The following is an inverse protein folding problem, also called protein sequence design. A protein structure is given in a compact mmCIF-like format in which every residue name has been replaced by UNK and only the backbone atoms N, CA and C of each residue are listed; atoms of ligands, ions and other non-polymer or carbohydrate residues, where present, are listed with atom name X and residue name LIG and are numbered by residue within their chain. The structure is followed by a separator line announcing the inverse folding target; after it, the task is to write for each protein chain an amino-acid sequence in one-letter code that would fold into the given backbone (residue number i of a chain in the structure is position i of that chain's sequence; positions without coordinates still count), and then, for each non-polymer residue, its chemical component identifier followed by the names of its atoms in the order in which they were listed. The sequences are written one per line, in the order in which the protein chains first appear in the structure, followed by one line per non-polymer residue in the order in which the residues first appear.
data_IF_461917692611
#
_entry.id   IF_461917692611
#
_cell.length_a   1.000
_cell.length_b   1.000
_cell.length_c   1.000
_cell.angle_alpha   90.00
_cell.angle_beta   90.00
_cell.angle_gamma   90.00
#
_symmetry.space_group_name_H-M   'P 1'
#
loop_
_entity.id
_entity.type
_entity.pdbx_description
1 polymer ?
#
# COMPACT_ATOMS: atom_id res chain seq x y z
N UNK A 1 -13.29 -36.89 3.42
CA UNK A 1 -13.51 -35.84 4.75
C UNK A 1 -12.67 -35.37 4.19
N UNK A 2 -13.10 -33.62 4.14
CA UNK A 2 -12.32 -32.49 4.25
C UNK A 2 -10.97 -32.80 5.35
N UNK A 3 -9.65 -33.25 4.79
CA UNK A 3 -8.49 -33.36 5.69
C UNK A 3 -8.76 -32.08 6.79
N UNK A 4 -9.13 -32.19 8.10
CA UNK A 4 -8.90 -30.67 9.00
C UNK A 4 -7.28 -30.99 9.19
N UNK A 5 -6.52 -29.71 9.03
CA UNK A 5 -5.41 -29.33 9.39
C UNK A 5 -4.96 -29.98 10.36
N UNK A 6 -3.60 -30.28 10.86
CA UNK A 6 -3.23 -30.65 12.27
C UNK A 6 -2.53 -29.54 12.92
N UNK A 7 -2.50 -29.16 14.02
CA UNK A 7 -1.69 -28.20 14.67
C UNK A 7 -0.30 -28.20 15.35
N UNK A 8 0.71 -27.97 14.75
CA UNK A 8 1.93 -28.32 14.61
C UNK A 8 2.89 -27.42 15.28
N UNK A 9 4.09 -27.66 16.05
CA UNK A 9 4.97 -26.86 16.22
C UNK A 9 5.91 -26.08 15.28
N UNK A 10 5.98 -24.93 15.41
CA UNK A 10 6.52 -24.09 13.85
C UNK A 10 7.49 -24.79 13.19
N UNK A 11 8.55 -24.99 14.08
CA UNK A 11 9.91 -25.71 13.72
C UNK A 11 9.19 -27.14 12.30
N UNK A 12 8.46 -27.99 12.84
CA UNK A 12 7.64 -28.98 12.25
C UNK A 12 6.68 -28.58 11.11
N UNK A 13 6.04 -27.82 11.22
CA UNK A 13 5.56 -27.08 10.33
C UNK A 13 6.01 -26.65 8.76
N UNK A 14 7.02 -26.18 9.10
CA UNK A 14 8.16 -25.33 8.47
C UNK A 14 9.07 -26.37 7.53
N UNK A 15 9.30 -27.91 7.52
CA UNK A 15 9.71 -28.91 7.10
C UNK A 15 9.31 -28.80 6.15
N UNK A 16 7.94 -28.48 5.37
CA UNK A 16 7.16 -28.52 4.11
C UNK A 16 8.05 -27.30 3.20
N UNK A 17 8.61 -26.12 3.88
CA UNK A 17 9.72 -25.37 2.86
C UNK A 17 10.96 -25.63 2.43
N UNK A 18 11.20 -25.71 0.82
CA UNK A 18 12.46 -26.57 0.92
C UNK A 18 13.17 -25.57 -0.28
N UNK A 19 14.33 -26.13 -0.07
CA UNK A 19 15.68 -25.81 -0.88
C UNK A 19 14.66 -25.11 -2.46
N UNK A 20 14.93 -24.19 -3.47
CA UNK A 20 14.70 -23.71 -4.81
C UNK A 20 13.50 -23.86 -4.65
N UNK A 21 12.65 -23.48 -3.60
CA UNK A 21 10.98 -23.20 -3.42
C UNK A 21 10.66 -21.87 -4.01
N UNK A 22 9.47 -21.15 -4.53
CA UNK A 22 8.97 -19.94 -4.24
C UNK A 22 7.91 -19.78 -2.98
N UNK A 23 8.33 -19.31 -2.02
CA UNK A 23 7.37 -19.03 -0.84
C UNK A 23 6.79 -17.46 -0.82
N UNK A 24 5.56 -17.53 -1.05
CA UNK A 24 4.84 -16.39 -0.55
C UNK A 24 4.86 -16.42 0.83
N UNK A 25 4.60 -15.00 1.54
CA UNK A 25 4.84 -14.17 3.18
C UNK A 25 3.53 -13.42 2.91
N UNK A 26 2.96 -13.61 3.85
CA UNK A 26 1.45 -12.96 4.07
C UNK A 26 2.17 -11.53 4.56
N UNK A 27 1.69 -10.60 3.75
CA UNK A 27 2.31 -9.11 4.24
C UNK A 27 1.62 -7.75 5.53
N UNK A 28 2.08 -6.87 5.49
CA UNK A 28 1.46 -5.80 6.03
C UNK A 28 1.60 -6.10 7.92
N UNK A 29 0.24 -5.56 8.52
CA UNK A 29 -0.37 -6.06 10.03
C UNK A 29 -0.01 -7.99 10.01
N UNK A 30 -0.37 -8.94 8.83
CA UNK A 30 -0.69 -9.98 8.92
C UNK A 30 0.46 -10.71 8.65
N UNK A 31 1.83 -10.14 8.55
CA UNK A 31 2.76 -10.75 8.80
C UNK A 31 2.73 -11.82 9.54
N UNK A 32 3.09 -13.27 9.41
CA UNK A 32 3.32 -14.54 10.49
C UNK A 32 4.85 -14.05 10.82
N UNK A 33 4.86 -13.53 11.70
CA UNK A 33 6.18 -12.66 12.10
C UNK A 33 6.70 -14.18 12.93
N UNK A 34 6.05 -14.99 14.02
CA UNK A 34 6.53 -16.28 14.96
C UNK A 34 7.13 -17.17 13.20
N UNK A 35 6.22 -17.46 12.18
CA UNK A 35 6.72 -18.54 11.74
C UNK A 35 8.36 -17.79 10.66
N UNK A 36 8.14 -16.77 10.40
CA UNK A 36 9.38 -16.02 9.80
C UNK A 36 10.21 -16.42 10.22
N UNK A 37 10.21 -16.15 11.83
CA UNK A 37 11.35 -15.95 12.84
C UNK A 37 11.86 -17.13 12.73
N UNK A 38 11.14 -18.72 12.92
CA UNK A 38 11.41 -19.27 12.71
C UNK A 38 12.07 -20.32 11.50
N UNK A 39 11.76 -19.65 10.18
CA UNK A 39 12.24 -19.90 9.15
C UNK A 39 13.47 -19.74 9.25
N UNK A 40 14.01 -18.45 9.12
CA UNK A 40 14.67 -18.03 8.64
C UNK A 40 16.15 -18.52 9.71
N UNK A 41 15.76 -18.89 11.51
CA UNK A 41 16.56 -20.06 12.17
C UNK A 41 17.03 -21.17 11.57
N UNK A 42 15.73 -21.74 10.66
CA UNK A 42 16.19 -23.26 9.55
C UNK A 42 17.18 -22.74 8.55
N UNK A 43 18.04 -21.58 8.48
CA UNK A 43 18.42 -21.05 7.37
C UNK A 43 19.59 -22.51 6.82
N UNK A 44 19.96 -22.86 7.45
CA UNK A 44 21.23 -23.59 7.13
C UNK A 44 20.87 -25.01 6.25
N UNK A 45 19.46 -25.60 6.61
CA UNK A 45 18.84 -26.54 6.08
C UNK A 45 18.37 -25.90 4.53
N UNK A 46 18.16 -24.93 4.13
CA UNK A 46 17.42 -24.43 3.15
C UNK A 46 18.70 -23.63 2.35
N UNK A 47 18.32 -23.45 0.71
CA UNK A 47 19.45 -22.87 -0.09
C UNK A 47 18.23 -22.34 -1.51
N UNK A 48 18.55 -21.08 -1.88
CA UNK A 48 17.81 -20.57 -2.75
C UNK A 48 15.96 -20.33 -2.64
N UNK A 49 15.27 -20.30 -1.23
CA UNK A 49 14.47 -19.90 -0.97
C UNK A 49 13.88 -18.45 -1.78
N UNK A 50 13.34 -18.87 -3.01
CA UNK A 50 12.66 -17.15 -2.96
C UNK A 50 11.69 -16.49 -2.18
N UNK A 51 11.63 -15.65 -1.38
CA UNK A 51 10.27 -15.19 -0.72
C UNK A 51 9.89 -14.35 -1.44
N UNK A 52 8.35 -14.33 -1.67
CA UNK A 52 7.56 -13.30 -2.63
C UNK A 52 7.01 -12.36 -1.58
N UNK A 53 6.77 -11.09 -1.18
CA UNK A 53 5.66 -10.77 -1.01
C UNK A 53 5.75 -8.90 -1.43
N UNK A 54 4.65 -7.98 -0.52
CA UNK A 54 4.84 -7.19 -0.36
C UNK A 54 5.35 -6.70 0.83
N UNK A 55 4.97 -5.40 1.48
CA UNK A 55 5.32 -5.04 2.48
C UNK A 55 5.31 -6.15 3.96
N UNK A 56 6.09 -6.18 4.49
CA UNK A 56 6.00 -6.77 5.91
C UNK A 56 6.48 -6.03 7.47
N UNK A 57 6.25 -6.60 8.08
CA UNK A 57 6.25 -5.75 9.59
C UNK A 57 6.87 -7.02 10.28
N UNK A 58 7.63 -6.21 11.52
CA UNK A 58 8.12 -6.94 12.14
C UNK A 58 9.05 -7.83 12.25
N UNK A 59 9.65 -8.01 10.91
CA UNK A 59 10.62 -8.80 10.30
C UNK A 59 12.24 -8.02 9.73
N UNK A 60 13.77 -8.21 9.85
CA UNK A 60 14.31 -8.36 8.93
C UNK A 60 14.91 -8.84 8.18
N UNK A 61 15.00 -8.86 7.02
CA UNK A 61 15.45 -9.94 6.00
C UNK A 61 16.64 -8.64 5.39
N UNK A 62 17.27 -7.70 6.12
CA UNK A 62 18.35 -7.14 5.34
C UNK A 62 19.63 -7.78 5.70
N UNK A 63 19.79 -8.89 6.82
CA UNK A 63 21.14 -9.65 7.00
C UNK A 63 21.53 -10.37 6.42
N UNK A 64 23.13 -9.70 6.07
CA UNK A 64 23.86 -10.76 5.11
C UNK A 64 24.37 -11.76 5.13
N UNK A 65 23.98 -12.56 6.61
CA UNK A 65 24.11 -14.03 6.79
C UNK A 65 22.87 -14.86 6.34
N UNK A 66 21.69 -13.93 5.43
CA UNK A 66 20.66 -14.90 5.12
C UNK A 66 21.06 -15.09 3.12
N UNK A 67 22.37 -14.39 2.51
CA UNK A 67 22.25 -14.63 1.01
C UNK A 67 22.86 -16.13 0.98
N UNK A 68 22.65 -16.53 0.10
CA UNK A 68 23.03 -17.91 -0.64
C UNK A 68 21.41 -18.79 -0.21
N UNK A 69 20.88 -18.66 1.06
CA UNK A 69 19.71 -19.47 1.98
C UNK A 69 18.27 -19.08 1.22
N UNK A 70 18.02 -16.93 1.56
CA UNK A 70 16.70 -16.67 0.90
C UNK A 70 17.44 -15.15 -0.34
N UNK A 71 16.59 -15.41 -0.87
CA UNK A 71 16.53 -14.29 -2.43
C UNK A 71 14.80 -13.63 -2.11
N UNK A 72 15.18 -12.06 -2.09
CA UNK A 72 13.65 -11.37 -1.77
C UNK A 72 12.88 -10.95 -3.10
N UNK A 73 12.29 -11.96 -3.47
CA UNK A 73 11.56 -10.96 -4.94
C UNK A 73 10.16 -10.32 -4.40
N UNK A 74 10.66 -9.03 -4.67
CA UNK A 74 10.02 -7.97 -4.10
C UNK A 74 8.77 -7.50 -5.07
N UNK A 75 7.67 -7.84 -4.59
CA UNK A 75 6.60 -7.04 -5.50
C UNK A 75 6.34 -5.83 -4.67
N UNK A 76 6.75 -5.27 -3.46
CA UNK A 76 6.52 -3.92 -2.80
C UNK A 76 8.14 -3.86 -2.05
N UNK A 77 8.70 -2.85 -2.11
CA UNK A 77 10.08 -2.95 -1.44
C UNK A 77 9.84 -2.07 -0.09
N UNK A 78 10.15 -2.67 0.72
CA UNK A 78 9.91 -1.82 2.32
C UNK A 78 11.12 -1.75 3.37
N UNK A 79 10.96 -1.26 4.17
CA UNK A 79 12.14 -1.14 5.18
C UNK A 79 13.03 -2.67 5.73
N UNK A 80 12.02 -3.59 5.65
CA UNK A 80 12.41 -4.60 5.76
C UNK A 80 13.38 -5.39 5.39
N UNK A 81 13.16 -4.85 3.97
CA UNK A 81 13.88 -6.02 2.78
C UNK A 81 14.54 -4.95 1.86
N UNK A 82 14.50 -3.63 2.31
CA UNK A 82 15.18 -2.73 1.25
C UNK A 82 16.96 -2.83 1.01
N UNK A 83 17.29 -2.89 1.56
CA UNK A 83 18.86 -2.84 2.01
C UNK A 83 19.29 -4.25 1.06
N UNK A 84 18.49 -5.33 1.00
CA UNK A 84 18.86 -6.59 0.47
C UNK A 84 18.86 -6.55 -0.96
N UNK A 85 17.50 -6.29 -1.46
CA UNK A 85 16.58 -5.87 -2.73
C UNK A 85 18.43 -4.91 -3.06
N UNK A 86 18.82 -3.49 -2.57
CA UNK A 86 19.47 -2.83 -3.23
C UNK A 86 20.96 -3.47 -3.38
N UNK A 87 21.46 -4.41 -2.35
CA UNK A 87 22.44 -5.25 -2.29
C UNK A 87 22.88 -6.17 -2.66
N UNK A 88 21.71 -6.85 -3.65
CA UNK A 88 21.98 -8.11 -4.61
C UNK A 88 21.48 -9.54 -4.07
N UNK A 89 21.08 -9.10 -2.81
CA UNK A 89 20.10 -10.58 -2.44
C UNK A 89 18.74 -10.51 -2.42
N UNK A 90 18.49 -9.79 -3.28
CA UNK A 90 17.21 -9.99 -3.80
C UNK A 90 16.77 -8.70 -5.31
N UNK A 91 15.55 -8.79 -5.68
CA UNK A 91 15.48 -8.17 -6.40
C UNK A 91 13.62 -7.52 -6.34
N UNK A 92 13.58 -6.09 -7.56
CA UNK A 92 12.40 -5.66 -7.18
C UNK A 92 11.60 -6.41 -8.59
N UNK A 93 10.12 -6.45 -8.36
CA UNK A 93 9.10 -6.66 -9.89
C UNK A 93 8.25 -5.48 -9.72
N UNK A 94 8.51 -4.54 -11.36
CA UNK A 94 7.89 -3.72 -11.61
C UNK A 94 6.30 -3.86 -11.59
N UNK A 95 5.44 -4.06 -11.11
CA UNK A 95 3.92 -4.23 -11.13
C UNK A 95 2.97 -3.63 -10.50
N UNK A 96 1.90 -3.41 -11.27
CA UNK A 96 1.10 -2.07 -10.17
C UNK A 96 0.10 -3.45 -9.26
N UNK A 97 -0.33 -3.07 -8.50
CA UNK A 97 -0.76 -4.22 -7.26
C UNK A 97 -2.17 -4.10 -7.52
N UNK A 98 -2.75 -3.57 -8.14
CA UNK A 98 -4.02 -4.40 -8.88
C UNK A 98 -4.10 -5.70 -9.38
N UNK A 99 -2.75 -5.40 -10.34
CA UNK A 99 -1.99 -6.59 -11.33
C UNK A 99 -1.49 -8.23 -10.76
N UNK A 100 -1.03 -7.83 -9.42
CA UNK A 100 0.30 -8.74 -8.40
C UNK A 100 -1.08 -9.82 -8.72
N UNK A 101 -2.68 -10.01 -7.82
CA UNK A 101 -2.62 -11.50 -8.22
C UNK A 101 -2.58 -12.22 -9.36
N UNK A 102 -2.91 -11.54 -10.82
CA UNK A 102 -2.58 -12.40 -12.09
C UNK A 102 -1.47 -12.63 -12.25
N UNK A 103 -0.36 -12.38 -11.37
CA UNK A 103 0.72 -13.55 -11.92
C UNK A 103 0.70 -14.77 -10.74
N UNK A 104 -0.35 -14.65 -9.94
CA UNK A 104 -0.19 -15.92 -9.40
C UNK A 104 -1.15 -16.68 -9.94
N UNK A 105 -2.16 -15.95 -10.20
CA UNK A 105 -3.83 -16.84 -11.01
C UNK A 105 -3.00 -17.53 -12.37
N UNK A 106 -2.47 -16.29 -12.84
CA UNK A 106 -1.84 -17.26 -14.54
C UNK A 106 -0.45 -18.33 -14.13
N UNK A 107 -0.53 -18.54 -13.24
CA UNK A 107 0.92 -19.27 -12.78
C UNK A 107 2.24 -18.70 -13.96
N UNK A 108 2.30 -17.33 -14.07
CA UNK A 108 2.94 -16.09 -13.74
C UNK A 108 4.26 -16.32 -13.11
N UNK A 109 4.23 -16.45 -11.45
CA UNK A 109 4.69 -16.36 -10.42
C UNK A 109 4.10 -17.62 -9.84
N UNK A 110 4.59 -19.21 -10.26
CA UNK A 110 3.57 -19.99 -9.48
C UNK A 110 4.24 -20.04 -8.24
N UNK A 111 3.39 -20.34 -7.05
CA UNK A 111 4.12 -20.77 -5.44
C UNK A 111 3.74 -21.98 -5.07
N UNK A 112 5.15 -22.44 -4.89
CA UNK A 112 5.07 -23.48 -3.99
C UNK A 112 4.66 -23.84 -2.78
N UNK A 113 4.98 -22.62 -1.67
CA UNK A 113 4.20 -22.41 -0.30
C UNK A 113 3.69 -21.05 -0.22
N UNK A 114 2.34 -20.97 0.56
CA UNK A 114 1.91 -20.01 1.43
C UNK A 114 2.49 -19.70 2.81
N UNK A 115 2.93 -19.19 3.73
CA UNK A 115 2.99 -18.67 4.96
C UNK A 115 2.05 -17.77 4.75
N UNK A 116 0.88 -18.08 5.66
CA UNK A 116 -0.17 -16.96 6.15
C UNK A 116 -0.89 -16.80 7.76
N UNK A 117 -0.78 -15.39 7.94
CA UNK A 117 -1.45 -15.05 9.04
C UNK A 117 -2.60 -14.95 8.99
N UNK A 118 -3.89 -15.73 9.86
CA UNK A 118 -5.19 -15.61 9.95
C UNK A 118 -5.93 -15.61 11.44
N UNK A 119 -7.10 -15.34 11.46
CA UNK A 119 -7.99 -15.61 12.54
C UNK A 119 -7.94 -17.26 13.06
N UNK A 120 -8.34 -17.94 14.40
CA UNK A 120 -9.01 -19.02 15.03
C UNK A 120 -10.16 -19.51 13.59
N UNK A 121 -10.82 -20.39 13.17
CA UNK A 121 -11.80 -20.89 12.76
C UNK A 121 -12.55 -20.80 13.11
N UNK A 122 -14.01 -20.00 12.55
CA UNK A 122 -15.64 -19.74 13.37
C UNK A 122 -16.01 -21.51 13.22
N UNK A 123 -17.65 -21.11 13.96
CA UNK A 123 -18.11 -22.35 13.98
C UNK A 123 -18.20 -22.88 12.37
N UNK A 124 -18.20 -22.52 11.53
CA UNK A 124 -18.08 -22.86 10.32
C UNK A 124 -17.11 -23.37 9.30
N UNK A 125 -15.79 -23.58 10.33
CA UNK A 125 -14.90 -23.52 9.82
C UNK A 125 -13.58 -22.81 8.77
N UNK A 126 -14.58 -21.41 9.02
CA UNK A 126 -13.80 -20.40 8.31
C UNK A 126 -12.66 -19.20 9.47
N UNK A 127 -11.47 -19.69 8.94
CA UNK A 127 -10.51 -18.36 9.18
C UNK A 127 -10.95 -17.12 8.66
N UNK A 128 -10.41 -15.81 9.24
CA UNK A 128 -10.21 -14.81 8.66
C UNK A 128 -8.66 -14.09 8.19
N UNK A 129 -8.70 -13.52 6.76
CA UNK A 129 -7.19 -12.98 6.52
C UNK A 129 -6.94 -11.84 7.21
N UNK A 130 -8.29 -11.53 8.39
CA UNK A 130 -8.32 -9.97 9.24
C UNK A 130 -7.54 -8.92 8.41
N UNK A 131 -6.73 -8.46 9.26
CA UNK A 131 -6.23 -6.54 8.64
C UNK A 131 -5.39 -7.35 7.11
N UNK A 132 -5.09 -8.24 6.18
CA UNK A 132 -4.33 -8.03 5.03
C UNK A 132 -5.40 -9.29 4.24
N UNK A 133 -6.18 -9.11 2.94
CA UNK A 133 -6.89 -9.50 2.18
C UNK A 133 -5.92 -9.60 1.00
N UNK A 134 -5.70 -8.22 0.49
CA UNK A 134 -4.31 -7.40 -0.51
C UNK A 134 -4.24 -9.06 -1.28
N UNK A 135 -3.15 -9.44 -1.85
CA UNK A 135 -2.90 -10.19 -2.96
C UNK A 135 -2.40 -12.06 -1.74
N UNK A 136 -3.22 -11.82 -0.92
CA UNK A 136 -2.93 -12.90 0.06
C UNK A 136 -4.04 -14.34 -0.01
N UNK A 137 -5.05 -13.40 -0.53
CA UNK A 137 -6.18 -14.57 -0.71
C UNK A 137 -5.98 -15.42 -2.24
N UNK A 138 -5.11 -14.38 -3.40
CA UNK A 138 -4.47 -15.19 -4.27
C UNK A 138 -3.97 -16.23 -4.22
N UNK A 139 -2.68 -15.74 -3.66
CA UNK A 139 -1.63 -16.22 -3.22
C UNK A 139 -1.80 -17.69 -2.05
N UNK A 140 -2.84 -17.65 -1.30
CA UNK A 140 -3.43 -18.91 -0.78
C UNK A 140 -4.30 -19.87 -1.16
N UNK A 141 -4.79 -19.46 -2.28
CA UNK A 141 -5.77 -20.24 -3.13
C UNK A 141 -4.94 -20.83 -4.38
N UNK A 142 -4.11 -20.19 -5.01
CA UNK A 142 -2.81 -20.87 -5.83
C UNK A 142 -1.58 -21.63 -4.90
N UNK A 143 -1.17 -21.49 -4.33
CA UNK A 143 0.05 -22.09 -3.57
C UNK A 143 -0.14 -23.96 -3.81
N UNK A 144 0.88 -24.21 -3.92
CA UNK A 144 0.91 -25.56 -3.65
C UNK A 144 0.44 -26.32 -2.29
N UNK A 145 0.79 -25.59 -1.20
CA UNK A 145 1.13 -25.80 0.08
C UNK A 145 0.47 -24.81 0.70
N UNK A 146 -0.15 -24.68 1.67
CA UNK A 146 -0.73 -23.53 2.69
C UNK A 146 -0.34 -23.55 4.25
N UNK A 147 0.77 -23.03 4.67
CA UNK A 147 1.16 -23.10 6.36
C UNK A 147 0.11 -21.74 6.79
N UNK A 148 -0.44 -22.04 7.59
CA UNK A 148 -1.27 -20.79 8.22
C UNK A 148 -1.01 -20.86 9.80
N UNK A 149 -0.20 -19.53 10.24
CA UNK A 149 -0.04 -19.09 11.25
C UNK A 149 -1.74 -19.07 11.61
N UNK A 150 -2.09 -19.51 12.91
CA UNK A 150 -3.67 -19.29 13.42
C UNK A 150 -3.47 -18.20 14.93
N UNK A 151 -4.05 -16.97 14.59
CA UNK A 151 -3.24 -15.99 15.91
C UNK A 151 -5.19 -15.57 16.15
N UNK A 152 -5.45 -15.23 17.88
CA UNK A 152 -6.45 -15.33 17.94
C UNK A 152 -6.30 -13.62 18.18
N UNK A 153 -5.72 -12.60 17.89
CA UNK A 153 -5.36 -11.13 18.51
C UNK A 153 -5.62 -10.88 16.56
N UNK A 154 -5.60 -11.88 15.58
CA UNK A 154 -5.90 -11.56 14.41
C UNK A 154 -7.54 -11.27 14.21
N UNK A 155 -7.88 -9.87 14.11
CA UNK A 155 -9.48 -9.59 13.45
C UNK A 155 -10.14 -10.27 13.02
N UNK A 156 -11.26 -10.35 12.85
CA UNK A 156 -12.45 -11.59 11.97
C UNK A 156 -12.88 -10.08 11.37
N UNK A 157 -12.01 -10.04 10.14
CA UNK A 157 -12.65 -8.98 9.11
C UNK A 157 -14.04 -9.21 7.86
N UNK A 158 -14.86 -8.18 7.59
CA UNK A 158 -15.61 -9.05 6.26
C UNK A 158 -15.10 -8.65 5.06
N UNK A 159 -15.86 -8.94 4.52
CA UNK A 159 -15.25 -8.83 2.96
C UNK A 159 -14.70 -10.33 2.13
N UNK A 160 -14.00 -10.03 1.17
CA UNK A 160 -13.21 -11.22 0.78
C UNK A 160 -12.61 -12.09 1.27
N UNK A 161 -12.44 -12.28 3.17
CA UNK A 161 -11.55 -11.95 3.85
C UNK A 161 -11.22 -13.95 3.91
N UNK A 162 -12.56 -14.69 4.21
CA UNK A 162 -12.59 -15.81 4.20
C UNK A 162 -12.07 -17.07 3.90
N UNK A 163 -11.46 -17.71 4.56
CA UNK A 163 -10.63 -18.83 3.94
C UNK A 163 -10.88 -20.35 4.81
N UNK A 164 -11.45 -21.36 4.05
CA UNK A 164 -11.74 -22.67 4.85
C UNK A 164 -10.57 -23.29 5.31
N UNK A 165 -10.95 -23.81 6.80
CA UNK A 165 -10.02 -24.23 7.35
C UNK A 165 -8.94 -25.54 6.88
N UNK A 166 -9.80 -26.11 6.08
CA UNK A 166 -9.38 -27.32 5.38
C UNK A 166 -8.53 -27.21 4.13
N UNK A 167 -8.38 -25.81 3.70
CA UNK A 167 -7.37 -25.03 2.75
C UNK A 167 -5.83 -25.24 3.19
N UNK A 168 -5.61 -25.27 4.30
CA UNK A 168 -4.33 -25.30 4.98
C UNK A 168 -3.73 -26.87 4.86
N UNK A 169 -2.22 -27.01 4.82
CA UNK A 169 -2.05 -28.40 4.82
C UNK A 169 -1.24 -28.33 5.93
N UNK A 170 -1.00 -27.69 7.00
CA UNK A 170 -0.91 -27.15 8.33
C UNK A 170 -1.22 -25.97 9.39
N UNK A 171 -1.32 -26.05 10.18
CA UNK A 171 -1.57 -25.17 11.37
C UNK A 171 -0.67 -24.78 12.20
N UNK A 172 -0.36 -23.87 12.91
CA UNK A 172 0.54 -23.19 13.89
C UNK A 172 -0.68 -22.59 15.18
N UNK A 173 -0.67 -22.64 15.93
CA UNK A 173 -1.09 -21.65 17.10
C UNK A 173 0.11 -20.52 17.57
N UNK A 174 -0.35 -19.51 17.32
CA UNK A 174 0.15 -18.67 18.08
C UNK A 174 -0.51 -17.80 18.20
N UNK A 175 -0.29 -17.20 20.06
CA UNK A 175 -0.89 -16.26 20.97
C UNK A 175 -0.12 -14.54 20.48
N UNK A 176 0.33 -13.77 20.02
CA UNK A 176 0.99 -12.83 19.73
C UNK A 176 0.11 -11.65 19.17
N UNK A 177 0.62 -10.21 19.73
CA UNK A 177 -0.13 -9.60 19.49
C UNK A 177 0.59 -8.97 17.62
N UNK A 178 -0.38 -8.22 17.07
CA UNK A 178 -0.38 -7.75 15.59
C UNK A 178 0.81 -6.68 15.74
N UNK A 179 1.53 -6.51 14.72
CA UNK A 179 2.15 -5.38 14.96
C UNK A 179 1.29 -3.82 14.41
N UNK A 180 2.04 -3.03 15.11
CA UNK A 180 1.45 -1.84 15.25
C UNK A 180 1.56 -0.40 14.68
N UNK A 181 1.17 0.25 14.14
CA UNK A 181 2.16 1.62 13.23
C UNK A 181 1.84 2.79 13.96
N UNK A 182 1.90 3.25 13.80
CA UNK A 182 1.68 5.05 14.39
C UNK A 182 2.28 5.93 13.07
N UNK A 183 1.08 6.84 12.41
CA UNK A 183 1.00 7.84 11.58
C UNK A 183 1.05 8.94 11.68
N UNK A 184 0.46 9.19 13.28
CA UNK A 184 0.34 10.59 13.36
C UNK A 184 1.78 11.55 14.25
N UNK A 185 2.58 10.45 14.41
CA UNK A 185 3.79 11.01 14.92
C UNK A 185 4.84 11.34 13.84
N UNK A 186 5.56 12.74 13.67
CA UNK A 186 6.28 13.71 13.17
C UNK A 186 5.48 14.19 12.05
N UNK A 187 4.11 14.53 12.46
CA UNK A 187 3.23 15.47 11.68
C UNK A 187 4.09 16.82 11.70
N UNK A 188 4.70 17.77 11.25
CA UNK A 188 4.82 18.92 11.39
C UNK A 188 4.06 20.01 10.79
N UNK A 189 4.28 21.50 10.63
CA UNK A 189 3.46 22.46 9.99
C UNK A 189 3.63 22.57 8.55
N UNK A 190 4.32 22.29 7.75
CA UNK A 190 4.36 21.93 6.67
C UNK A 190 3.17 20.62 6.28
N UNK A 191 3.08 19.76 6.47
CA UNK A 191 2.04 18.50 6.49
C UNK A 191 1.13 18.90 6.99
N UNK A 192 0.26 20.02 7.71
CA UNK A 192 -0.95 20.44 8.71
C UNK A 192 -1.49 21.18 7.00
N UNK A 193 -0.17 22.48 6.98
CA UNK A 193 -0.99 22.93 5.52
C UNK A 193 -0.80 22.23 3.86
N UNK A 194 -0.23 21.24 3.52
CA UNK A 194 -0.26 20.01 2.93
C UNK A 194 -1.98 19.69 3.02
N UNK A 195 -2.51 19.56 4.45
CA UNK A 195 -3.39 18.77 4.75
C UNK A 195 -4.41 19.18 4.39
N UNK A 196 -4.64 20.76 4.82
CA UNK A 196 -5.15 21.55 5.40
C UNK A 196 -5.67 21.98 3.44
N UNK A 197 -4.95 22.15 2.59
CA UNK A 197 -5.20 22.48 1.42
C UNK A 197 -6.05 21.22 0.13
N UNK A 198 -5.31 20.00 0.66
CA UNK A 198 -6.03 18.61 -0.09
C UNK A 198 -7.18 18.78 0.66
N UNK A 199 -7.79 18.91 1.80
CA UNK A 199 -9.03 19.04 2.40
C UNK A 199 -10.14 20.15 1.96
N UNK A 200 -9.54 21.00 1.58
CA UNK A 200 -10.33 22.15 0.82
C UNK A 200 -10.60 21.45 -0.82
N UNK A 201 -10.11 20.80 -1.18
CA UNK A 201 -10.03 19.90 -2.45
C UNK A 201 -10.89 19.26 -2.37
N UNK A 202 -11.59 18.59 -1.43
CA UNK A 202 -12.12 17.52 -1.28
C UNK A 202 -13.70 18.08 -1.41
N UNK A 203 -14.63 17.44 -2.22
CA UNK A 203 -15.81 17.62 -2.16
C UNK A 203 -16.76 16.98 -1.52
N UNK A 204 -18.03 17.71 -0.97
CA UNK A 204 -19.18 16.47 0.10
C UNK A 204 -19.50 15.46 -1.27
N UNK A 205 -19.58 14.04 -0.33
CA UNK A 205 -20.44 13.44 -1.63
C UNK A 205 -19.03 12.38 -1.94
N UNK A 206 -17.57 13.05 -1.95
CA UNK A 206 -16.74 12.77 -3.06
C UNK A 206 -16.34 11.03 -2.18
N UNK A 207 -15.92 9.95 -2.93
CA UNK A 207 -15.30 8.49 -2.46
C UNK A 207 -13.84 8.97 -2.55
N UNK A 208 -13.30 8.47 -0.85
CA UNK A 208 -11.77 9.08 -0.98
C UNK A 208 -10.98 7.65 -1.15
N UNK A 209 -9.72 7.98 -2.00
CA UNK A 209 -8.52 6.77 -1.25
C UNK A 209 -7.59 7.68 -0.43
N UNK A 210 -6.99 7.36 0.16
CA UNK A 210 -5.76 7.58 1.35
C UNK A 210 -4.66 6.97 1.28
N UNK A 211 -3.71 7.38 1.13
CA UNK A 211 -2.13 6.66 0.70
C UNK A 211 -2.10 6.60 2.42
N UNK A 212 -0.55 6.22 3.55
CA UNK A 212 -0.41 5.68 4.09
C UNK A 212 0.37 7.12 4.49
N UNK A 213 0.62 7.44 5.62
CA UNK A 213 1.60 8.70 6.26
C UNK A 213 1.25 9.99 6.81
N UNK A 214 2.30 10.84 7.07
CA UNK A 214 1.50 11.81 7.78
C UNK A 214 0.21 13.13 6.72
N UNK A 215 0.88 12.54 6.03
CA UNK A 215 -0.32 14.05 4.82
C UNK A 215 -1.42 13.52 4.98
N UNK A 216 -1.70 12.26 4.64
CA UNK A 216 -3.40 11.36 4.88
C UNK A 216 -3.50 11.83 6.04
N UNK A 217 -3.02 11.50 7.23
CA UNK A 217 -3.63 10.93 8.37
C UNK A 217 -3.74 12.97 8.74
N UNK A 218 -3.08 14.01 8.05
CA UNK A 218 -3.50 15.65 8.41
C UNK A 218 -4.63 15.77 7.44
N UNK A 219 -4.84 15.53 6.18
CA UNK A 219 -6.15 15.51 5.48
C UNK A 219 -7.18 15.30 6.51
N UNK A 220 -7.46 14.04 7.03
CA UNK A 220 -8.42 13.22 7.67
C UNK A 220 -8.91 14.22 8.87
N UNK A 221 -7.50 14.90 9.56
CA UNK A 221 -7.84 15.51 10.74
C UNK A 221 -8.76 17.00 9.79
N UNK A 222 -8.20 17.29 8.84
CA UNK A 222 -9.46 18.51 8.07
C UNK A 222 -10.35 18.59 7.18
N UNK A 223 -11.12 17.40 7.70
CA UNK A 223 -12.52 16.58 7.07
C UNK A 223 -13.55 16.89 7.92
N UNK A 224 -13.25 18.38 8.73
CA UNK A 224 -14.17 18.26 10.27
C UNK A 224 -15.64 18.66 9.63
N UNK A 225 -15.68 19.59 8.34
CA UNK A 225 -16.82 20.11 7.82
C UNK A 225 -17.30 19.49 6.62
N UNK A 226 -16.82 18.48 6.42
CA UNK A 226 -17.33 17.55 5.39
C UNK A 226 -18.24 16.79 5.49
N UNK A 227 -19.49 15.89 4.54
CA UNK A 227 -20.72 15.67 4.32
C UNK A 227 -20.37 14.69 3.54
N UNK A 228 -21.45 13.02 4.09
CA UNK A 228 -21.62 12.32 2.65
C UNK A 228 -20.42 11.92 2.28
N UNK A 229 -19.07 11.86 2.47
CA UNK A 229 -18.06 11.19 1.99
C UNK A 229 -17.91 9.19 2.07
N UNK A 230 -17.32 9.25 0.79
CA UNK A 230 -17.32 7.08 1.09
C UNK A 230 -15.57 6.97 0.81
N UNK A 231 -15.58 6.11 1.14
CA UNK A 231 -14.01 5.23 1.48
C UNK A 231 -13.90 4.10 0.76
N UNK A 232 -13.31 4.44 -0.56
CA UNK A 232 -12.80 3.05 -1.32
C UNK A 232 -11.16 2.79 -1.61
N UNK A 233 -10.65 2.35 -0.46
CA UNK A 233 -9.19 2.88 -0.61
C UNK A 233 -8.18 1.82 -0.44
N UNK A 234 -7.14 1.23 -0.92
CA UNK A 234 -6.24 0.29 -0.98
C UNK A 234 -5.99 0.25 1.00
N UNK A 235 -5.16 0.92 1.89
CA UNK A 235 -5.05 0.93 3.14
C UNK A 235 -6.19 1.68 4.06
N UNK A 236 -6.45 1.47 4.92
CA UNK A 236 -7.20 1.97 6.29
C UNK A 236 -6.70 2.12 7.20
N UNK A 237 -6.70 3.45 7.56
CA UNK A 237 -5.64 3.93 9.10
C UNK A 237 -6.52 4.26 10.41
N UNK A 238 -6.12 4.29 11.31
CA UNK A 238 -7.12 4.68 12.53
C UNK A 238 -7.61 6.29 12.34
N UNK A 239 -6.74 7.54 11.44
CA UNK A 239 -7.46 8.53 11.40
C UNK A 239 -9.19 8.49 10.91
N UNK A 240 -9.25 7.71 10.23
CA UNK A 240 -10.83 7.38 9.42
C UNK A 240 -11.63 7.37 10.30
N UNK A 241 -11.24 5.96 11.89
CA UNK A 241 -11.98 5.98 12.41
C UNK A 241 -13.00 7.06 13.14
N UNK A 242 -12.87 8.19 13.93
CA UNK A 242 -13.48 8.94 14.35
C UNK A 242 -14.76 9.89 13.12
N UNK A 243 -14.00 9.94 11.81
CA UNK A 243 -14.57 10.46 10.66
C UNK A 243 -16.31 9.15 10.49
N UNK A 244 -15.87 8.08 10.48
CA UNK A 244 -17.02 6.78 10.57
C UNK A 244 -17.97 7.20 11.68
N UNK A 245 -17.06 7.24 12.84
CA UNK A 245 -18.17 7.27 14.18
C UNK A 245 -18.97 8.91 13.66
N UNK A 246 -18.80 9.65 13.65
CA UNK A 246 -19.65 10.78 13.32
C UNK A 246 -20.41 10.74 12.22
N UNK A 247 -20.33 10.22 11.48
CA UNK A 247 -20.68 9.89 10.37
C UNK A 247 -20.44 11.16 8.99
N UNK A 248 -19.11 11.13 8.90
CA UNK A 248 -18.55 12.15 7.97
C UNK A 248 -18.59 11.09 6.67
N UNK A 249 -17.77 9.93 7.09
CA UNK A 249 -17.67 9.00 5.66
C UNK A 249 -18.47 7.89 6.10
N UNK A 250 -19.94 8.19 5.56
CA UNK A 250 -21.31 7.30 5.30
C UNK A 250 -21.63 6.49 4.41
N UNK A 251 -20.46 6.60 3.57
CA UNK A 251 -21.20 5.75 2.32
C UNK A 251 -22.28 6.00 1.37
N UNK A 252 -22.55 6.91 1.82
CA UNK A 252 -24.50 7.11 1.00
C UNK A 252 -24.33 7.29 -0.31
N UNK A 253 -23.18 8.23 -0.91
CA UNK A 253 -23.12 8.58 -2.14
C UNK A 253 -22.27 7.45 -3.36
N UNK A 254 -21.67 6.74 -2.76
CA UNK A 254 -20.83 5.90 -3.80
C UNK A 254 -22.24 4.65 -4.34
N UNK A 255 -21.47 4.27 -5.55
CA UNK A 255 -22.36 3.57 -6.59
C UNK A 255 -21.86 2.21 -6.56
N UNK A 256 -20.97 2.03 -5.96
CA UNK A 256 -20.32 0.83 -5.58
C UNK A 256 -20.19 0.39 -4.53
N UNK A 257 -20.65 -0.68 -3.77
CA UNK A 257 -20.93 -0.62 -2.52
C UNK A 257 -21.41 -0.08 -1.33
N UNK A 258 -22.18 0.82 -1.40
CA UNK A 258 -23.08 1.72 -1.28
C UNK A 258 -23.39 1.57 0.49
N UNK A 259 -22.66 2.73 1.42
CA UNK A 259 -23.10 2.35 2.75
C UNK A 259 -21.89 1.37 3.43
N UNK A 260 -21.06 1.10 2.63
CA UNK A 260 -19.55 0.12 3.67
C UNK A 260 -18.74 0.99 3.02
N UNK A 261 -17.20 0.57 3.93
CA UNK A 261 -15.80 1.11 3.49
C UNK A 261 -14.95 -0.11 2.65
N UNK A 262 -14.84 0.08 1.62
CA UNK A 262 -14.26 -0.77 0.65
C UNK A 262 -12.39 -0.20 1.36
N UNK A 263 -12.16 -1.51 1.77
CA UNK A 263 -10.46 -1.47 1.62
C UNK A 263 -9.65 -2.67 1.01
N UNK A 264 -8.55 -2.99 1.06
CA UNK A 264 -7.52 -4.21 0.72
C UNK A 264 -6.96 -4.50 2.47
N UNK A 265 -6.41 -3.94 2.80
CA UNK A 265 -5.78 -3.87 4.04
C UNK A 265 -6.06 -3.05 5.39
N UNK A 266 -5.56 -3.25 6.23
CA UNK A 266 -5.36 -2.71 7.35
C UNK A 266 -4.11 -2.49 8.31
N UNK A 267 -3.62 -1.06 8.72
CA UNK A 267 -2.30 -0.90 9.01
C UNK A 267 -2.46 0.19 10.23
N UNK A 268 -2.24 0.23 11.38
CA UNK A 268 -2.83 1.23 12.67
C UNK A 268 -2.01 0.50 13.81
N UNK A 269 -2.93 0.74 14.86
CA UNK A 269 -2.32 0.86 16.38
C UNK A 269 -3.67 -0.43 16.35
N UNK A 270 -3.66 -0.86 17.81
CA UNK A 270 -4.94 -1.98 18.56
C UNK A 270 -5.71 -1.32 18.40
N UNK A 271 -6.37 -0.38 18.25
CA UNK A 271 -7.49 0.35 17.98
C UNK A 271 -8.10 0.26 17.09
N UNK A 272 -7.71 0.41 15.62
CA UNK A 272 -7.71 -0.28 14.29
C UNK A 272 -8.50 -1.68 14.69
N UNK A 273 -7.36 -2.58 14.91
CA UNK A 273 -7.99 -4.15 14.64
C UNK A 273 -9.34 -3.89 15.56
N UNK A 274 -9.12 -3.53 16.88
CA UNK A 274 -10.86 -3.77 17.55
C UNK A 274 -11.88 -3.00 16.57
N UNK A 275 -11.30 -1.86 16.43
CA UNK A 275 -12.46 -1.27 15.42
C UNK A 275 -12.96 -2.16 14.39
N UNK A 276 -12.20 -3.06 13.47
CA UNK A 276 -12.69 -3.80 12.67
C UNK A 276 -12.87 -5.00 12.44
N UNK A 277 -12.87 -5.77 13.99
CA UNK A 277 -13.12 -7.24 14.40
C UNK A 277 -14.55 -6.77 13.87
N UNK A 278 -14.96 -8.12 13.46
CA UNK A 278 -16.46 -7.97 13.36
C UNK A 278 -17.17 -7.30 13.09
N UNK A 279 -17.13 -6.04 12.44
CA UNK A 279 -17.34 -4.55 12.06
C UNK A 279 -17.64 -4.73 10.77
N UNK A 280 -19.46 -5.20 10.47
CA UNK A 280 -20.23 -5.26 9.19
C UNK A 280 -19.86 -3.98 8.02
N UNK A 281 -19.76 -2.44 8.57
CA UNK A 281 -19.03 -1.57 7.80
C UNK A 281 -17.82 -1.42 6.77
N UNK A 282 -16.73 -2.69 7.44
CA UNK A 282 -15.88 -2.50 6.79
C UNK A 282 -15.88 -3.87 5.99
N UNK A 283 -15.31 -3.58 4.50
CA UNK A 283 -15.36 -4.68 3.23
C UNK A 283 -13.98 -4.79 3.21
N UNK A 284 -13.30 -5.83 3.72
CA UNK A 284 -12.10 -5.75 2.99
C UNK A 284 -11.49 -6.75 1.78
N UNK A 285 -11.21 -6.42 0.70
CA UNK A 285 -11.52 -7.61 -0.54
C UNK A 285 -10.15 -7.19 -1.13
N UNK A 286 -10.14 -8.37 -2.28
CA UNK A 286 -8.87 -8.16 -3.04
C UNK A 286 -8.69 -7.52 -3.64
N UNK A 287 -7.04 -7.04 -3.91
CA UNK A 287 -6.42 -6.01 -4.34
C UNK A 287 -7.13 -5.87 -5.61
N UNK A 288 -7.51 -7.19 -6.51
CA UNK A 288 -7.73 -7.00 -7.90
C UNK A 288 -8.86 -6.15 -8.06
N UNK A 289 -9.91 -6.03 -7.52
CA UNK A 289 -11.40 -5.53 -6.90
C UNK A 289 -10.91 -3.80 -6.96
N UNK A 290 -10.23 -4.12 -5.36
CA UNK A 290 -10.62 -2.75 -4.62
C UNK A 290 -9.48 -1.77 -5.59
N UNK A 291 -8.45 -1.63 -6.41
CA UNK A 291 -7.47 -1.27 -7.32
C UNK A 291 -8.07 -1.01 -8.34
N UNK A 292 -8.80 -1.50 -8.97
CA UNK A 292 -9.37 -1.88 -10.59
C UNK A 292 -10.08 -0.54 -11.06
N UNK A 293 -9.01 0.53 -11.47
CA UNK A 293 -9.46 1.76 -12.25
C UNK A 293 -10.88 1.30 -12.95
N UNK A 294 -11.11 0.46 -13.01
CA UNK A 294 -13.07 0.72 -13.67
C UNK A 294 -14.10 0.73 -12.71
N UNK A 295 -13.34 0.25 -11.73
CA UNK A 295 -14.45 -0.06 -10.53
C UNK A 295 -14.25 0.87 -9.46
N UNK A 296 -13.20 1.87 -9.62
CA UNK A 296 -13.19 3.06 -8.71
C UNK A 296 -13.57 4.47 -9.19
N UNK A 297 -13.57 3.95 -11.01
CA UNK A 297 -14.20 5.19 -11.54
C UNK A 297 -15.76 5.41 -11.71
N UNK A 298 -16.28 4.31 -10.99
CA UNK A 298 -17.80 4.78 -10.87
C UNK A 298 -18.40 4.95 -9.87
N UNK A 299 -17.37 5.16 -8.83
CA UNK A 299 -18.24 6.09 -7.91
C UNK A 299 -17.64 7.54 -8.07
N UNK A 300 -18.29 8.27 -8.12
CA UNK A 300 -18.63 9.85 -8.21
C UNK A 300 -17.39 10.37 -7.08
N UNK A 301 -16.65 11.47 -8.06
CA UNK A 301 -15.87 12.62 -7.74
C UNK A 301 -14.72 11.55 -6.44
N UNK A 302 -14.15 10.68 -7.20
CA UNK A 302 -12.83 9.77 -6.60
C UNK A 302 -11.78 10.70 -6.26
N UNK A 303 -11.20 11.05 -5.32
CA UNK A 303 -10.19 11.68 -4.86
C UNK A 303 -9.37 10.68 -4.33
N UNK A 304 -8.13 10.69 -4.94
CA UNK A 304 -7.37 9.73 -4.80
C UNK A 304 -5.88 10.45 -4.02
N UNK A 305 -5.49 10.18 -3.46
CA UNK A 305 -4.43 11.28 -2.85
C UNK A 305 -3.29 10.58 -2.12
N UNK A 306 -2.27 10.39 -3.48
CA UNK A 306 -0.71 10.10 -2.96
C UNK A 306 0.17 11.22 -2.85
N UNK A 307 1.65 10.46 -2.21
CA UNK A 307 2.62 10.91 -2.39
C UNK A 307 3.75 10.60 -3.82
N UNK A 308 5.17 11.29 -3.45
CA UNK A 308 5.91 11.42 -4.36
C UNK A 308 7.15 11.22 -3.90
N UNK A 309 8.21 11.28 -4.35
CA UNK A 309 9.71 11.32 -4.51
C UNK A 309 9.97 12.67 -4.63
N UNK A 310 9.62 12.69 -5.87
CA UNK A 310 10.26 14.13 -6.68
C UNK A 310 9.29 13.93 -7.91
N UNK A 311 8.52 15.51 -8.41
CA UNK A 311 8.06 15.77 -9.53
C UNK A 311 8.72 16.83 -10.59
N UNK A 312 9.31 16.40 -11.56
CA UNK A 312 9.97 17.01 -12.96
C UNK A 312 8.69 17.65 -13.35
N UNK A 313 9.41 19.14 -13.95
CA UNK A 313 9.11 20.31 -14.43
C UNK A 313 7.72 20.10 -15.64
N UNK A 314 7.94 18.83 -16.47
CA UNK A 314 7.01 18.26 -17.18
C UNK A 314 5.28 17.84 -16.13
N UNK A 315 5.53 17.12 -15.33
CA UNK A 315 4.77 16.42 -14.38
C UNK A 315 5.25 14.91 -14.34
N UNK A 316 6.07 14.38 -14.89
CA UNK A 316 6.40 13.21 -14.33
C UNK A 316 6.74 12.50 -12.81
N UNK A 317 6.22 12.07 -12.11
CA UNK A 317 6.25 11.86 -10.81
C UNK A 317 7.40 10.24 -10.74
N UNK A 318 8.25 10.77 -9.46
CA UNK A 318 8.36 9.49 -9.32
C UNK A 318 8.66 9.28 -7.79
N UNK A 319 7.93 7.89 -7.64
CA UNK A 319 7.67 7.61 -6.00
C UNK A 319 7.98 6.23 -5.64
N UNK A 320 8.61 5.78 -6.16
CA UNK A 320 9.11 4.25 -5.93
C UNK A 320 10.63 4.08 -5.85
N UNK A 321 11.57 5.02 -6.48
CA UNK A 321 13.15 5.11 -6.35
C UNK A 321 13.92 6.46 -6.15
N UNK A 322 15.28 6.77 -5.63
CA UNK A 322 15.88 7.28 -5.47
C UNK A 322 16.94 7.25 -6.71
N UNK A 323 16.71 8.16 -7.73
CA UNK A 323 17.70 7.44 -8.69
C UNK A 323 17.57 6.10 -8.75
N UNK A 324 18.82 5.42 -8.98
CA UNK A 324 18.76 3.74 -9.48
C UNK A 324 18.50 3.28 -7.79
N UNK A 325 18.30 3.69 -6.88
CA UNK A 325 18.40 3.03 -5.28
C UNK A 325 16.42 2.71 -5.34
N UNK A 326 16.35 1.34 -5.43
CA UNK A 326 14.99 1.15 -5.18
C UNK A 326 14.40 1.42 -3.85
N UNK A 327 13.23 2.14 -3.51
CA UNK A 327 13.38 2.80 -2.39
C UNK A 327 11.80 1.60 -1.91
N UNK A 328 10.79 1.88 -2.86
CA UNK A 328 9.46 1.57 -2.37
C UNK A 328 9.07 0.33 -3.03
N UNK A 329 7.86 0.71 -4.16
CA UNK A 329 7.19 0.22 -5.42
C UNK A 329 6.13 0.52 -6.05
N UNK A 330 5.58 0.78 -7.20
CA UNK A 330 4.55 1.45 -7.83
C UNK A 330 3.44 1.40 -7.10
N UNK A 331 2.82 0.29 -6.41
CA UNK A 331 1.99 -0.22 -5.67
C UNK A 331 0.65 0.07 -6.00
N UNK A 332 -0.45 0.70 -5.38
CA UNK A 332 -1.57 1.07 -6.11
C UNK A 332 -1.63 2.47 -6.73
N UNK A 333 -0.58 3.27 -6.71
CA UNK A 333 -0.60 5.25 -6.83
C UNK A 333 -1.72 5.27 -8.59
N UNK A 334 -1.13 4.19 -9.12
CA UNK A 334 -1.45 4.24 -11.21
C UNK A 334 -2.48 3.85 -10.49
N UNK A 335 -3.10 2.78 -10.16
CA UNK A 335 -4.63 2.69 -10.48
C UNK A 335 -5.53 3.16 -9.91
N UNK A 336 -5.19 3.94 -8.57
CA UNK A 336 -5.81 4.89 -8.27
C UNK A 336 -6.14 6.64 -9.01
N UNK A 337 -4.48 6.81 -9.48
CA UNK A 337 -4.65 8.09 -10.32
C UNK A 337 -5.63 7.75 -11.15
N UNK A 338 -5.47 6.84 -11.98
CA UNK A 338 -6.22 6.57 -13.51
C UNK A 338 -7.87 6.64 -13.06
N UNK A 339 -8.25 5.63 -12.10
CA UNK A 339 -9.60 5.67 -11.52
C UNK A 339 -10.19 7.05 -11.13
N UNK A 340 -9.16 7.38 -10.44
CA UNK A 340 -9.95 9.00 -10.27
C UNK A 340 -10.05 10.11 -11.19
N UNK A 341 -9.13 10.00 -12.22
CA UNK A 341 -9.14 10.33 -13.33
C UNK A 341 -10.42 10.23 -14.04
N UNK A 342 -10.62 9.08 -14.04
CA UNK A 342 -11.80 8.77 -15.14
C UNK A 342 -13.08 8.69 -14.70
N UNK A 343 -12.93 9.15 -12.98
CA UNK A 343 -14.18 9.43 -12.25
C UNK A 343 -15.11 10.94 -12.69
N UNK A 344 -16.38 10.70 -12.58
CA UNK A 344 -17.26 12.00 -12.77
C UNK A 344 -16.74 13.41 -11.79
N UNK A 345 -15.84 14.66 -12.15
CA UNK A 345 -15.84 15.36 -10.73
C UNK A 345 -14.79 14.59 -10.30
N UNK A 346 -13.51 13.52 -10.49
CA UNK A 346 -12.67 12.63 -9.58
C UNK A 346 -11.43 13.84 -9.94
N UNK A 347 -10.82 13.46 -8.90
CA UNK A 347 -9.02 14.47 -8.26
C UNK A 347 -7.96 13.55 -8.16
N UNK A 348 -6.97 13.09 -9.16
CA UNK A 348 -6.15 12.31 -8.87
C UNK A 348 -4.90 13.75 -8.11
N UNK A 349 -4.72 13.40 -7.15
CA UNK A 349 -4.04 14.47 -6.47
C UNK A 349 -2.62 13.58 -5.80
N UNK A 350 -1.25 14.41 -6.29
CA UNK A 350 0.10 14.02 -5.51
C UNK A 350 0.36 14.99 -4.61
N UNK A 351 0.23 14.58 -3.30
CA UNK A 351 0.85 15.70 -2.12
C UNK A 351 2.04 15.79 -1.52
N UNK A 352 3.31 16.49 -1.47
CA UNK A 352 4.30 16.49 -1.07
C UNK A 352 4.94 17.71 -0.64
N UNK A 353 5.57 17.88 0.28
CA UNK A 353 6.72 18.54 0.80
C UNK A 353 7.41 19.22 -0.41
N UNK A 354 7.52 20.20 -0.34
CA UNK A 354 7.91 21.15 -1.22
C UNK A 354 9.81 20.38 -1.55
N UNK A 355 10.61 20.38 -0.33
CA UNK A 355 11.68 19.95 -0.24
C UNK A 355 11.87 19.01 1.43
N UNK A 356 12.95 18.19 0.99
CA UNK A 356 13.31 17.36 1.66
C UNK A 356 13.80 17.95 3.49
N UNK A 357 14.12 16.72 4.37
CA UNK A 357 13.97 17.23 5.34
C UNK A 357 15.67 17.67 5.54
N UNK A 358 16.26 17.71 4.22
CA UNK A 358 18.12 18.05 3.89
C UNK A 358 17.70 19.16 2.91
N UNK A 359 16.37 19.99 3.20
CA UNK A 359 16.57 21.16 2.40
C UNK A 359 16.56 21.14 0.54
N UNK A 360 16.45 19.80 0.02
CA UNK A 360 16.77 19.64 -1.29
C UNK A 360 15.14 19.84 -1.54
N UNK A 361 15.16 20.02 -2.93
CA UNK A 361 14.01 20.25 -3.76
C UNK A 361 13.39 19.00 -4.58
N UNK A 362 11.97 18.71 -4.18
CA UNK A 362 11.30 17.66 -4.77
C UNK A 362 10.82 18.01 -5.63
N UNK A 363 10.36 19.58 -6.69
CA UNK A 363 10.09 19.92 -7.74
C UNK A 363 11.19 20.25 -8.56
N UNK A 364 11.87 19.29 -9.14
CA UNK A 364 13.01 19.09 -10.11
C UNK A 364 12.78 19.30 -11.59
N UNK A 365 14.10 20.25 -11.78
CA UNK A 365 13.75 19.49 -13.51
C UNK A 365 14.25 18.77 -14.71
N UNK A 366 14.49 17.69 -13.83
CA UNK A 366 14.76 16.21 -14.62
C UNK A 366 14.54 15.42 -13.17
N UNK A 367 13.83 14.59 -13.81
CA UNK A 367 14.01 13.13 -12.67
C UNK A 367 15.12 12.96 -12.31
N UNK A 368 15.76 12.31 -10.96
CA UNK A 368 17.47 11.62 -11.27
C UNK A 368 17.28 10.82 -12.12
N UNK A 369 18.61 10.86 -12.49
CA UNK A 369 19.20 9.32 -13.81
C UNK A 369 18.81 8.17 -12.39
N UNK A 370 17.93 7.18 -13.87
CA UNK A 370 17.55 6.10 -13.16
C UNK A 370 16.55 6.02 -12.46
N UNK A 371 15.92 6.85 -12.17
CA UNK A 371 14.55 7.48 -11.38
C UNK A 371 13.24 6.54 -12.09
N UNK A 372 12.47 5.63 -11.63
CA UNK A 372 11.37 5.35 -12.54
C UNK A 372 10.36 6.25 -12.22
N UNK A 373 9.16 6.42 -13.27
CA UNK A 373 8.33 7.06 -13.76
C UNK A 373 6.88 6.43 -12.68
N UNK A 374 6.53 6.45 -11.59
CA UNK A 374 5.38 5.58 -10.87
C UNK A 374 3.91 6.34 -12.25
N UNK A 375 3.94 7.26 -11.86
CA UNK A 375 2.44 8.29 -12.67
C UNK A 375 3.46 9.32 -13.88
N UNK A 376 3.03 8.91 -14.85
CA UNK A 376 3.48 9.83 -16.11
C UNK A 376 2.88 10.68 -16.40
N UNK A 377 3.13 12.23 -17.29
CA UNK A 377 2.90 13.24 -17.22
C UNK A 377 1.57 13.40 -17.94
N UNK A 378 1.24 12.55 -18.19
CA UNK A 378 -0.45 12.05 -18.79
C UNK A 378 -0.98 11.83 -18.21
N UNK A 379 -1.04 11.29 -16.81
CA UNK A 379 -1.70 10.86 -16.06
C UNK A 379 -1.88 11.98 -14.92
N UNK A 380 -1.09 12.57 -14.19
CA UNK A 380 -1.41 13.93 -13.11
C UNK A 380 -1.61 14.72 -13.41
N UNK A 381 -2.47 14.76 -12.50
CA UNK A 381 -3.64 16.46 -12.62
C UNK A 381 -3.30 17.18 -11.80
N UNK A 382 -3.88 16.71 -10.48
CA UNK A 382 -3.66 17.59 -8.95
C UNK A 382 -1.91 17.29 -8.50
N UNK A 383 -1.19 19.02 -8.31
CA UNK A 383 -0.11 18.86 -7.74
C UNK A 383 -0.38 19.74 -6.40
N UNK A 384 0.09 19.30 -4.79
CA UNK A 384 -0.38 20.17 -3.80
C UNK A 384 1.05 20.14 -2.98
N UNK A 385 1.62 21.48 -2.92
CA UNK A 385 2.56 21.80 -1.88
C UNK A 385 1.86 22.13 -0.52
N UNK A 386 2.98 22.58 0.55
CA UNK A 386 2.51 23.60 1.26
C UNK A 386 2.48 25.02 0.90
N UNK A 387 2.86 25.40 -0.30
CA UNK A 387 2.43 26.94 -1.01
C UNK A 387 1.27 26.96 -2.19
N UNK A 388 0.49 25.37 -1.89
CA UNK A 388 -0.59 25.88 -2.75
C UNK A 388 -1.00 24.30 -3.48
N UNK A 389 -2.07 24.59 -4.45
CA UNK A 389 -2.20 23.71 -5.28
C UNK A 389 -2.60 23.81 -6.81
N UNK A 390 -2.31 22.94 -7.74
CA UNK A 390 -2.33 23.36 -8.90
C UNK A 390 -2.70 22.28 -9.93
N UNK A 391 -3.78 22.56 -10.78
CA UNK A 391 -4.18 21.17 -11.68
C UNK A 391 -3.39 21.57 -13.26
N UNK A 392 -2.25 20.62 -13.38
CA UNK A 392 -2.39 20.64 -14.55
C UNK A 392 -2.96 19.80 -15.90
N UNK A 393 -4.17 19.62 -15.73
CA UNK A 393 -4.72 19.36 -16.64
C UNK A 393 -4.75 19.84 -17.67
N UNK A 394 -4.40 19.68 -19.09
CA UNK A 394 -4.94 20.77 -20.61
C UNK A 394 -4.04 21.79 -20.10
N UNK A 395 -2.83 21.70 -19.66
CA UNK A 395 -1.78 22.47 -19.28
C UNK A 395 -1.11 22.00 -20.37
N UNK A 396 -0.23 22.64 -21.64
CA UNK A 396 0.98 22.70 -21.91
C UNK A 396 2.33 22.63 -21.47
N UNK A 397 3.48 22.36 -21.41
CA UNK A 397 4.67 22.02 -21.10
C UNK A 397 5.53 23.20 -20.55
N UNK A 398 5.21 24.23 -20.82
CA UNK A 398 5.76 25.64 -20.39
C UNK A 398 4.53 26.02 -19.26
N UNK A 399 3.26 25.66 -19.62
CA UNK A 399 2.00 26.17 -18.46
C UNK A 399 2.29 25.28 -17.48
N UNK A 400 3.11 23.94 -17.45
CA UNK A 400 3.27 23.09 -16.67
C UNK A 400 4.39 23.60 -15.39
N UNK A 401 5.49 23.66 -16.18
CA UNK A 401 6.63 24.37 -15.50
C UNK A 401 6.63 25.63 -14.33
N UNK A 402 5.95 26.27 -15.50
CA UNK A 402 5.23 27.69 -14.35
C UNK A 402 4.79 27.20 -13.31
N UNK A 403 3.71 26.72 -13.26
CA UNK A 403 2.42 26.09 -12.43
C UNK A 403 3.31 25.35 -11.21
N UNK A 404 4.12 24.31 -11.83
CA UNK A 404 5.33 23.41 -10.76
C UNK A 404 5.85 24.61 -9.68
N UNK A 405 6.59 25.64 -10.70
CA UNK A 405 7.41 26.35 -10.12
C UNK A 405 7.20 27.53 -8.27
N UNK A 406 5.71 27.10 -9.01
CA UNK A 406 5.21 28.25 -8.16
C UNK A 406 4.67 27.35 -6.78
N UNK A 407 5.00 26.20 -6.83
CA UNK A 407 4.58 25.18 -5.21
C UNK A 407 5.85 24.64 -5.00
N UNK A 408 7.66 25.18 -5.83
CA UNK A 408 8.73 24.83 -5.35
C UNK A 408 8.60 25.85 -4.06
N UNK A 409 10.00 25.18 -2.96
CA UNK A 409 9.92 26.21 -2.02
C UNK A 409 11.14 27.70 -2.95
N UNK A 410 10.93 28.66 -2.28
CA UNK A 410 11.53 30.28 -2.77
C UNK A 410 12.62 29.79 -2.82
N UNK A 411 13.37 29.24 -2.22
CA UNK A 411 14.93 29.32 -2.54
C UNK A 411 15.42 28.67 -3.41
N UNK A 412 14.82 27.72 -4.11
CA UNK A 412 14.71 26.42 -5.78
C UNK A 412 14.12 27.31 -6.47
N UNK A 413 13.03 28.59 -6.64
CA UNK A 413 12.48 28.96 -7.53
C UNK A 413 13.34 29.80 -9.22
N UNK A 414 14.31 29.97 -8.66
CA UNK A 414 15.06 30.45 -9.99
C UNK A 414 16.13 30.00 -10.41
N UNK A 415 16.82 28.88 -9.91
CA UNK A 415 17.42 27.94 -10.28
C UNK A 415 15.97 26.86 -11.44
N UNK A 416 14.91 26.69 -10.80
CA UNK A 416 14.27 25.98 -11.79
C UNK A 416 13.66 26.94 -13.26
N UNK A 417 13.56 28.19 -12.77
CA UNK A 417 13.43 28.93 -13.88
C UNK A 417 14.49 29.34 -14.93
N UNK A 418 15.46 29.27 -14.54
CA UNK A 418 16.40 28.73 -15.75
C UNK A 418 16.51 27.65 -16.08
N UNK A 419 16.39 26.59 -15.40
CA UNK A 419 16.17 25.33 -15.95
C UNK A 419 15.19 25.09 -17.11
N UNK A 420 14.38 25.69 -16.84
CA UNK A 420 13.01 25.70 -17.56
C UNK A 420 12.64 26.50 -18.95
N UNK A 421 13.52 28.23 -18.69
CA UNK A 421 14.27 28.24 -19.87
C UNK A 421 15.14 27.87 -20.94
N UNK A 422 16.05 27.14 -19.74
CA UNK A 422 17.20 26.10 -20.83
C UNK A 422 16.15 24.84 -22.01
N UNK A 423 15.09 24.32 -21.21
CA UNK A 423 14.26 22.82 -21.38
C UNK A 423 14.07 23.22 -22.28
N UNK A 424 12.68 24.65 -22.23
CA UNK A 424 11.53 24.84 -23.03
C UNK A 424 12.61 25.93 -23.95
N UNK A 425 13.04 26.53 -24.07
CA UNK A 425 13.43 27.78 -25.02
C UNK A 425 12.83 28.62 -24.66
N UNK A 426 12.12 29.21 -24.02
CA UNK A 426 10.72 30.25 -23.50
C UNK A 426 10.98 30.70 -22.30
#
# INVERSE_FOLDING_TARGET
MPNTPIYQPAAAALQMVQSNQRVFVHGSAATPIHLMKELLAQKDRLHNVELVSITQQGIDLNSPDLAGHFYMNSLFVSESNRKAVNSGMGDYVPVFLSEIPLLFLRGILPLDVAIIQVSPPDRHGYCSLGTSVDIARSAASTAKKVIAQVNPNMPRVHGDTFIPFDRFDVAVWVDEPLPEVSYSEGANEVHNKIGKIVAELVEDGATLQMGIGTIPDSVLKNLTNHKNLGMHTEMFSDGAIPLIKNGTFNNSQKKIVPGYCVTSFLLGSKKLYDFANDNPIIKAMDINYVNDPRILSLNPKVTAINSAIEVDLTGQVCSDSIGTYQYSGIGGQMDFIRGAALSEGGKPIIAIPSVTNKGLSRIVPYLKQGAGVVTTRGHIHWVVTEYGAVNLFGMNMEQRAKALIQLAHPDHREELERSSFERFKH
#
